data_IF_076922282527
#
_entry.id   IF_076922282527
#
_cell.length_a   1.000
_cell.length_b   1.000
_cell.length_c   1.000
_cell.angle_alpha   90.00
_cell.angle_beta   90.00
_cell.angle_gamma   90.00
#
_symmetry.space_group_name_H-M   'P 1'
#
loop_
_entity.id
_entity.type
_entity.pdbx_description
1 polymer ?
#
# COMPACT_ATOMS: atom_id res chain seq x y z
N UNK A 1 -4.83 10.37 32.52
CA UNK A 1 -3.43 11.09 31.67
C UNK A 1 -3.70 12.40 31.17
N UNK A 2 -5.07 12.50 31.16
CA UNK A 2 -5.20 14.16 31.05
C UNK A 2 -5.35 15.25 31.76
N UNK A 3 -4.78 15.36 33.08
CA UNK A 3 -4.39 16.11 33.89
C UNK A 3 -2.89 16.55 33.64
N UNK A 4 -2.19 15.69 33.40
CA UNK A 4 -0.71 15.59 32.92
C UNK A 4 -0.38 16.68 31.67
N UNK A 5 -1.40 16.64 31.07
CA UNK A 5 -1.16 17.37 29.34
C UNK A 5 -1.69 18.64 29.70
N UNK A 6 -2.38 19.35 30.95
CA UNK A 6 -2.70 20.35 31.30
C UNK A 6 -1.80 21.56 31.72
N UNK A 7 -0.94 20.48 32.66
CA UNK A 7 -0.14 21.16 33.80
C UNK A 7 1.47 21.50 32.91
N UNK A 8 1.68 20.51 31.86
CA UNK A 8 2.71 21.06 31.06
C UNK A 8 2.85 22.37 29.70
N UNK A 9 1.73 22.72 30.00
CA UNK A 9 2.04 24.09 29.12
C UNK A 9 1.74 25.00 30.46
N UNK A 10 2.28 25.22 31.19
CA UNK A 10 2.53 26.32 32.38
C UNK A 10 4.21 26.05 32.95
N UNK A 11 4.51 24.61 33.03
CA UNK A 11 5.39 24.58 33.40
C UNK A 11 6.68 25.34 33.03
N UNK A 12 7.10 25.46 31.47
CA UNK A 12 7.95 26.71 31.18
C UNK A 12 7.85 27.84 31.84
N UNK A 13 6.52 28.40 31.71
CA UNK A 13 6.33 30.15 32.65
C UNK A 13 6.77 29.92 34.00
N UNK A 14 6.33 29.04 35.12
CA UNK A 14 6.74 28.68 36.00
C UNK A 14 8.13 28.76 36.34
N UNK A 15 9.11 28.15 35.54
CA UNK A 15 10.41 27.49 35.51
C UNK A 15 11.19 28.98 35.51
N UNK A 16 10.52 29.63 34.24
CA UNK A 16 11.55 31.36 33.94
C UNK A 16 11.18 31.94 34.80
N UNK A 17 10.26 32.10 35.96
CA UNK A 17 9.68 32.74 36.94
C UNK A 17 10.54 32.55 37.98
N UNK A 18 10.90 31.09 38.53
CA UNK A 18 11.71 30.39 39.74
C UNK A 18 13.06 31.01 39.18
N UNK A 19 13.41 30.87 37.82
CA UNK A 19 15.05 31.32 37.54
C UNK A 19 15.21 32.65 37.76
N UNK A 20 13.95 33.34 37.34
CA UNK A 20 14.26 34.82 37.75
C UNK A 20 14.17 35.13 39.73
N UNK A 21 13.74 34.54 39.91
CA UNK A 21 13.74 34.55 41.28
C UNK A 21 14.87 34.21 42.24
N UNK A 22 15.84 33.11 41.67
CA UNK A 22 16.89 32.62 42.03
C UNK A 22 17.94 33.50 41.75
N UNK A 23 18.23 34.24 40.37
CA UNK A 23 18.95 35.15 40.23
C UNK A 23 18.86 36.58 40.82
N UNK A 24 18.00 36.53 41.09
CA UNK A 24 17.52 38.06 42.25
C UNK A 24 17.90 37.68 43.51
N UNK A 25 18.30 36.19 44.07
CA UNK A 25 18.53 36.14 45.16
C UNK A 25 20.12 36.16 45.23
N UNK A 26 20.21 35.49 44.23
CA UNK A 26 22.07 35.36 43.90
C UNK A 26 22.71 36.72 44.03
N UNK A 27 21.82 37.62 43.12
CA UNK A 27 22.38 38.89 43.25
C UNK A 27 22.55 39.97 44.95
N UNK A 28 21.27 39.35 45.17
CA UNK A 28 21.37 40.46 46.39
C UNK A 28 22.23 39.64 47.24
N UNK A 29 22.47 38.51 47.62
CA UNK A 29 23.76 37.67 48.13
C UNK A 29 24.73 38.16 47.66
N UNK A 30 25.10 38.39 46.25
CA UNK A 30 26.47 39.03 45.85
C UNK A 30 27.00 40.56 46.38
N UNK A 31 25.95 41.20 46.05
CA UNK A 31 25.78 42.82 46.11
C UNK A 31 25.86 42.95 47.81
N UNK A 32 24.99 42.17 48.82
CA UNK A 32 25.73 42.41 50.44
C UNK A 32 27.06 41.88 50.76
N UNK A 33 27.80 40.82 50.20
CA UNK A 33 28.83 40.16 50.17
C UNK A 33 29.66 41.00 49.72
N UNK A 34 29.40 42.33 49.16
CA UNK A 34 30.45 43.33 48.42
C UNK A 34 30.51 44.55 48.78
N UNK A 35 29.10 44.98 49.59
CA UNK A 35 28.92 46.02 50.54
C UNK A 35 29.72 45.49 51.75
N UNK A 36 30.23 44.31 52.46
CA UNK A 36 30.72 43.83 53.72
C UNK A 36 31.77 44.26 53.54
N UNK A 37 32.64 43.86 52.41
CA UNK A 37 34.00 43.94 51.99
C UNK A 37 34.86 45.29 51.41
N UNK A 38 33.91 46.46 51.60
CA UNK A 38 34.28 47.53 51.56
C UNK A 38 35.15 48.16 49.59
N UNK A 39 34.55 47.17 48.99
CA UNK A 39 34.69 47.36 47.44
C UNK A 39 33.79 48.03 46.92
N UNK A 40 33.77 49.34 46.51
CA UNK A 40 32.75 50.34 45.81
C UNK A 40 33.02 50.09 44.34
N UNK A 41 32.29 48.67 44.30
CA UNK A 41 31.64 48.40 42.70
C UNK A 41 30.41 49.38 42.01
N UNK A 42 30.50 50.35 40.74
CA UNK A 42 29.39 51.25 40.63
C UNK A 42 28.82 50.25 40.15
N UNK A 43 27.67 50.30 40.55
CA UNK A 43 26.06 49.48 40.61
C UNK A 43 25.73 49.63 38.86
N UNK A 44 26.14 49.99 38.25
CA UNK A 44 25.61 50.04 36.78
C UNK A 44 25.39 48.71 36.07
N UNK A 45 26.65 48.71 35.85
CA UNK A 45 27.13 47.24 35.07
C UNK A 45 26.20 45.80 35.64
N UNK A 46 26.09 45.19 36.85
CA UNK A 46 25.31 44.53 37.43
C UNK A 46 23.85 44.98 37.07
N UNK A 47 22.99 45.89 36.83
CA UNK A 47 21.78 46.23 36.57
C UNK A 47 21.95 46.25 35.18
N UNK A 48 23.05 46.49 33.88
CA UNK A 48 22.66 46.12 33.06
C UNK A 48 22.61 44.29 32.78
N UNK A 49 23.41 43.86 33.14
CA UNK A 49 23.66 42.65 32.66
C UNK A 49 22.21 41.93 33.87
N UNK A 50 21.95 42.47 34.60
CA UNK A 50 20.10 41.90 35.04
C UNK A 50 19.12 42.04 33.86
N UNK A 51 19.25 43.69 33.13
CA UNK A 51 17.98 44.33 32.13
C UNK A 51 18.34 43.17 31.08
N UNK A 52 19.56 42.37 30.39
CA UNK A 52 19.80 41.95 29.59
C UNK A 52 19.41 40.53 29.69
N UNK A 53 19.46 39.88 30.95
CA UNK A 53 19.23 38.13 31.12
C UNK A 53 17.26 38.47 31.14
N UNK A 54 16.94 39.60 31.59
CA UNK A 54 15.33 39.89 31.29
C UNK A 54 15.02 39.86 29.83
N UNK A 55 15.54 40.77 29.25
CA UNK A 55 15.27 41.17 27.99
C UNK A 55 15.18 39.18 26.93
N UNK A 56 16.63 39.05 27.08
CA UNK A 56 16.89 36.92 26.48
C UNK A 56 15.78 36.53 27.45
N UNK A 57 15.24 36.42 28.24
CA UNK A 57 14.27 35.65 29.13
C UNK A 57 13.16 35.63 28.47
N UNK A 58 12.32 37.23 28.15
CA UNK A 58 11.24 37.74 27.18
C UNK A 58 11.12 36.79 25.93
N UNK A 59 12.59 37.29 25.06
CA UNK A 59 12.46 36.28 23.89
C UNK A 59 12.49 35.44 23.72
N UNK A 60 13.16 34.36 24.58
CA UNK A 60 13.02 32.83 24.74
C UNK A 60 11.23 31.99 25.41
N UNK A 61 10.78 32.64 26.03
CA UNK A 61 9.58 32.85 26.34
C UNK A 61 8.46 33.06 25.26
N UNK A 62 8.28 34.41 24.73
CA UNK A 62 7.59 34.57 23.26
C UNK A 62 8.13 33.39 22.28
N UNK A 63 9.22 33.09 21.99
CA UNK A 63 9.74 32.25 20.93
C UNK A 63 8.66 30.69 21.50
N UNK A 64 9.01 30.12 22.25
CA UNK A 64 7.80 29.16 22.91
C UNK A 64 6.61 29.30 23.15
N UNK A 65 6.21 29.93 23.34
CA UNK A 65 4.86 30.40 22.83
C UNK A 65 4.48 30.45 21.35
N UNK A 66 5.15 31.12 20.72
CA UNK A 66 4.94 31.17 19.18
C UNK A 66 5.07 29.38 18.68
N UNK A 67 6.00 29.09 19.41
CA UNK A 67 5.95 27.32 18.22
C UNK A 67 5.24 26.54 19.16
N UNK A 68 4.73 27.19 20.38
CA UNK A 68 3.25 25.97 20.67
C UNK A 68 2.18 26.53 19.72
N UNK A 69 1.47 27.80 20.01
CA UNK A 69 1.00 28.01 18.74
C UNK A 69 0.74 27.40 16.99
N UNK A 70 2.42 27.16 16.70
CA UNK A 70 2.57 26.88 15.66
C UNK A 70 2.06 25.19 15.35
N UNK A 71 2.74 24.18 16.55
CA UNK A 71 2.16 22.88 16.47
C UNK A 71 0.86 22.80 17.13
N UNK A 72 -0.28 23.35 17.15
CA UNK A 72 -1.42 23.50 17.68
C UNK A 72 -2.27 23.61 16.60
N UNK A 73 -1.97 24.72 15.32
CA UNK A 73 -2.58 24.61 13.93
C UNK A 73 -2.23 23.58 13.30
N UNK A 74 -0.65 22.99 13.65
CA UNK A 74 -0.87 21.89 12.31
C UNK A 74 -1.43 19.97 12.92
N UNK A 75 -1.71 20.24 14.42
CA UNK A 75 -2.47 19.14 14.86
C UNK A 75 -3.85 19.79 14.61
N UNK A 76 -4.75 20.76 14.18
CA UNK A 76 -5.76 20.95 13.62
C UNK A 76 -6.12 20.56 12.26
N UNK A 77 -5.06 20.83 11.46
CA UNK A 77 -4.93 20.60 10.16
C UNK A 77 -5.08 19.35 9.94
N UNK A 78 -3.79 18.39 10.48
CA UNK A 78 -3.61 16.90 10.60
C UNK A 78 -5.03 16.45 10.87
N UNK A 79 -5.84 16.75 11.92
CA UNK A 79 -6.91 16.17 12.34
C UNK A 79 -8.12 16.49 11.22
N UNK A 80 -8.39 17.77 10.01
CA UNK A 80 -8.94 18.07 9.39
C UNK A 80 -8.91 16.89 7.89
N UNK A 81 -7.67 16.75 7.54
CA UNK A 81 -7.15 15.93 6.77
C UNK A 81 -7.48 14.78 6.59
N UNK A 82 -7.14 13.76 8.09
CA UNK A 82 -7.68 12.89 8.55
C UNK A 82 -9.06 12.78 8.08
N UNK A 83 -9.93 13.75 8.66
CA UNK A 83 -11.52 13.67 8.47
C UNK A 83 -11.59 13.43 6.95
N UNK A 84 -11.11 14.71 6.12
CA UNK A 84 -10.83 14.49 4.88
C UNK A 84 -11.22 12.72 4.09
N UNK A 85 -9.91 12.26 4.76
CA UNK A 85 -9.66 11.10 4.45
C UNK A 85 -10.59 9.84 4.17
N UNK A 86 -11.28 9.98 5.77
CA UNK A 86 -12.16 8.87 6.05
C UNK A 86 -13.82 9.81 5.69
N UNK A 87 -13.88 10.41 5.33
CA UNK A 87 -15.02 10.76 4.23
C UNK A 87 -15.00 10.73 2.48
N UNK A 88 -13.79 10.93 2.19
CA UNK A 88 -13.87 10.11 0.80
C UNK A 88 -13.22 8.86 0.95
N UNK A 89 -13.21 7.77 2.23
CA UNK A 89 -13.30 6.59 1.79
C UNK A 89 -14.64 6.04 2.32
N UNK A 90 -15.49 7.06 3.33
CA UNK A 90 -16.78 6.39 3.42
C UNK A 90 -17.67 6.85 2.16
N UNK A 91 -17.06 7.78 1.08
CA UNK A 91 -17.59 8.32 -0.23
C UNK A 91 -17.63 7.03 -1.15
N UNK A 92 -16.21 6.65 -0.97
CA UNK A 92 -15.95 5.62 -1.80
C UNK A 92 -16.53 4.12 -1.85
N UNK A 93 -17.02 3.92 -0.23
CA UNK A 93 -17.68 2.87 0.43
C UNK A 93 -18.75 3.01 -0.39
N UNK A 94 -19.73 4.03 -0.23
CA UNK A 94 -21.12 4.71 -0.64
C UNK A 94 -21.46 4.58 -2.22
N UNK A 95 -20.09 4.92 -2.77
CA UNK A 95 -20.04 4.92 -4.19
C UNK A 95 -20.02 3.54 -4.65
N UNK A 96 -19.62 3.07 -3.62
CA UNK A 96 -19.38 0.75 -4.22
C UNK A 96 -20.63 0.61 -4.07
N UNK A 97 -21.56 0.97 -3.24
CA UNK A 97 -23.30 0.46 -2.62
C UNK A 97 -24.00 1.03 -3.67
N UNK A 98 -23.43 1.97 -3.82
CA UNK A 98 -24.75 2.84 -5.03
C UNK A 98 -24.54 2.80 -6.63
N UNK A 99 -23.44 2.02 -7.05
CA UNK A 99 -23.22 1.56 -8.61
C UNK A 99 -23.93 0.12 -7.99
N UNK A 100 -25.41 0.40 -9.05
CA UNK A 100 -26.33 -0.59 -9.13
C UNK A 100 -25.02 -1.78 -10.08
N UNK A 101 -25.05 -2.88 -9.17
CA UNK A 101 -23.95 -3.98 -9.47
C UNK A 101 -24.68 -4.40 -11.02
N UNK A 102 -24.42 -4.18 -12.21
CA UNK A 102 -24.90 -4.65 -13.12
C UNK A 102 -24.23 -6.16 -12.90
N UNK A 103 -24.86 -7.14 -12.80
CA UNK A 103 -24.88 -8.68 -12.48
C UNK A 103 -24.13 -8.90 -14.14
N UNK A 104 -22.62 -9.53 -13.57
CA UNK A 104 -21.85 -9.51 -14.76
C UNK A 104 -22.18 -10.79 -15.37
N UNK A 105 -22.80 -10.89 -16.97
CA UNK A 105 -23.35 -12.12 -17.39
C UNK A 105 -22.08 -12.85 -17.73
N UNK A 106 -22.08 -13.77 -16.85
CA UNK A 106 -20.82 -14.91 -17.01
C UNK A 106 -21.06 -15.47 -18.66
N UNK A 107 -21.76 -15.86 -19.02
CA UNK A 107 -21.45 -16.59 -20.46
C UNK A 107 -21.86 -15.76 -21.03
N UNK A 108 -21.70 -14.15 -21.57
CA UNK A 108 -21.87 -13.22 -22.50
C UNK A 108 -20.37 -12.83 -22.30
N UNK A 109 -19.39 -12.89 -20.93
CA UNK A 109 -18.57 -11.96 -20.48
C UNK A 109 -17.36 -13.22 -21.04
N UNK A 110 -17.60 -14.50 -20.97
CA UNK A 110 -16.90 -15.56 -21.29
C UNK A 110 -16.65 -15.73 -22.42
N UNK A 111 -17.62 -15.59 -23.43
CA UNK A 111 -17.97 -15.84 -24.99
C UNK A 111 -17.06 -15.06 -25.36
N UNK A 112 -16.89 -13.26 -24.91
CA UNK A 112 -15.92 -12.65 -25.26
C UNK A 112 -14.81 -12.52 -25.08
N UNK A 113 -14.41 -12.70 -24.10
CA UNK A 113 -12.87 -12.90 -23.46
C UNK A 113 -12.44 -14.66 -24.27
N UNK A 114 -12.99 -15.38 -24.80
CA UNK A 114 -12.90 -16.93 -25.34
C UNK A 114 -12.06 -16.15 -26.86
N UNK A 115 -11.15 -16.71 -27.88
CA UNK A 115 -11.15 -16.57 -29.03
C UNK A 115 -11.35 -17.33 -29.60
N UNK A 116 -12.18 -16.87 -30.55
CA UNK A 116 -12.80 -17.76 -32.00
C UNK A 116 -12.26 -18.95 -32.30
N UNK A 117 -11.25 -19.09 -32.76
CA UNK A 117 -10.52 -19.84 -33.59
C UNK A 117 -9.26 -20.36 -32.98
N UNK A 118 -8.81 -21.51 -33.17
CA UNK A 118 -7.30 -22.22 -32.36
C UNK A 118 -6.62 -22.44 -33.53
N UNK A 119 -6.30 -21.24 -34.18
CA UNK A 119 -4.98 -21.97 -35.36
C UNK A 119 -3.61 -22.23 -34.60
N UNK A 120 -3.52 -21.42 -33.31
CA UNK A 120 -2.01 -21.82 -32.93
C UNK A 120 -2.42 -21.64 -31.06
N UNK A 121 -1.70 -22.53 -30.67
CA UNK A 121 -2.05 -22.60 -29.19
C UNK A 121 -1.21 -21.14 -28.48
N UNK A 122 -0.26 -20.94 -29.14
CA UNK A 122 0.50 -19.53 -28.37
C UNK A 122 -0.79 -18.54 -29.22
N UNK A 123 -0.70 -18.33 -30.38
CA UNK A 123 -1.44 -17.19 -30.81
C UNK A 123 -2.86 -16.89 -30.21
N UNK A 124 -3.28 -18.13 -29.55
CA UNK A 124 -4.40 -18.51 -28.77
C UNK A 124 -4.66 -18.02 -27.53
N UNK A 125 -3.32 -18.77 -27.05
CA UNK A 125 -3.20 -17.53 -25.59
C UNK A 125 -2.99 -16.22 -25.52
N UNK A 126 -2.19 -15.81 -26.31
CA UNK A 126 -1.60 -14.56 -26.37
C UNK A 126 -2.96 -13.77 -26.08
N UNK A 127 -3.90 -13.86 -27.40
CA UNK A 127 -5.08 -13.04 -27.94
C UNK A 127 -6.36 -13.57 -26.58
N UNK A 128 -6.43 -14.40 -26.10
CA UNK A 128 -6.61 -14.74 -24.98
C UNK A 128 -6.16 -13.74 -23.84
N UNK A 129 -4.77 -13.48 -23.17
CA UNK A 129 -4.64 -13.10 -22.18
C UNK A 129 -4.86 -11.32 -22.51
N UNK A 130 -4.44 -11.27 -23.77
CA UNK A 130 -5.04 -9.65 -24.34
C UNK A 130 -6.02 -9.61 -24.03
N UNK A 131 -7.32 -10.07 -24.09
CA UNK A 131 -8.60 -10.35 -23.77
C UNK A 131 -9.30 -9.80 -22.36
N UNK A 132 -8.23 -10.97 -21.83
CA UNK A 132 -8.66 -10.63 -20.56
C UNK A 132 -7.89 -9.58 -19.71
N UNK A 133 -6.56 -9.15 -20.02
CA UNK A 133 -6.03 -7.97 -19.78
C UNK A 133 -6.90 -6.48 -20.05
N UNK A 134 -6.72 -6.44 -20.83
CA UNK A 134 -8.33 -5.34 -21.66
C UNK A 134 -9.38 -4.95 -20.59
N UNK A 135 -10.18 -6.26 -20.32
CA UNK A 135 -11.16 -5.83 -19.27
C UNK A 135 -10.68 -6.36 -17.82
N UNK A 136 -9.79 -6.55 -17.40
CA UNK A 136 -10.19 -6.69 -15.94
C UNK A 136 -8.89 -5.96 -15.09
N UNK A 137 -8.32 -4.93 -16.42
CA UNK A 137 -7.07 -4.48 -15.67
C UNK A 137 -5.67 -5.05 -15.24
N UNK A 138 -5.71 -6.33 -15.85
CA UNK A 138 -4.32 -7.47 -15.64
C UNK A 138 -3.24 -6.60 -16.16
N UNK A 139 -2.36 -6.67 -15.21
CA UNK A 139 -0.69 -5.91 -15.50
C UNK A 139 0.08 -7.01 -16.58
N UNK A 140 -0.11 -8.46 -16.11
CA UNK A 140 0.57 -9.19 -16.44
C UNK A 140 -0.04 -10.68 -16.66
N UNK A 141 0.18 -11.51 -17.45
CA UNK A 141 -0.74 -12.66 -17.86
C UNK A 141 -0.16 -13.78 -18.18
N UNK A 142 0.00 -15.25 -17.66
CA UNK A 142 0.86 -16.02 -17.82
C UNK A 142 -0.41 -17.11 -18.75
N UNK A 143 0.28 -18.03 -19.58
CA UNK A 143 -0.73 -19.56 -20.39
C UNK A 143 0.02 -20.36 -20.55
N UNK A 144 -0.19 -21.09 -19.67
CA UNK A 144 0.57 -22.76 -19.47
C UNK A 144 -0.62 -24.14 -19.70
N UNK A 145 -0.12 -24.56 -21.14
CA UNK A 145 -0.34 -25.77 -21.07
C UNK A 145 0.17 -27.40 -20.62
N UNK A 146 -0.67 -28.53 -20.08
CA UNK A 146 -0.13 -29.28 -19.68
C UNK A 146 0.59 -30.82 -21.06
N UNK A 147 1.55 -30.58 -21.12
CA UNK A 147 2.34 -31.62 -22.03
C UNK A 147 2.04 -32.62 -21.64
N UNK A 148 1.22 -33.40 -22.72
CA UNK A 148 1.15 -34.97 -21.99
C UNK A 148 1.80 -36.31 -22.19
N UNK A 149 2.87 -36.30 -22.88
CA UNK A 149 4.02 -36.69 -22.65
C UNK A 149 4.79 -36.78 -21.08
N UNK A 150 5.08 -35.62 -20.95
CA UNK A 150 6.16 -35.48 -19.54
C UNK A 150 4.75 -35.24 -18.26
N UNK A 151 3.82 -34.90 -18.34
CA UNK A 151 2.76 -34.41 -17.58
C UNK A 151 2.86 -32.97 -17.29
N UNK A 152 3.98 -32.23 -17.53
CA UNK A 152 4.42 -30.88 -17.00
C UNK A 152 3.70 -29.71 -17.87
N UNK A 153 3.22 -28.88 -16.66
CA UNK A 153 2.67 -27.69 -17.12
C UNK A 153 3.76 -26.80 -17.91
N UNK A 154 3.91 -26.06 -19.22
CA UNK A 154 4.94 -25.80 -20.31
C UNK A 154 4.01 -24.56 -20.37
N UNK A 155 5.37 -23.01 -20.29
CA UNK A 155 4.59 -22.08 -20.31
C UNK A 155 4.82 -22.06 -22.33
N UNK A 156 3.20 -21.12 -22.74
CA UNK A 156 2.96 -21.28 -23.95
C UNK A 156 3.06 -19.95 -24.57
N UNK A 157 2.38 -18.48 -24.23
CA UNK A 157 2.52 -17.78 -23.89
C UNK A 157 2.36 -16.74 -22.77
N UNK A 158 2.63 -15.25 -22.97
CA UNK A 158 2.48 -14.48 -21.77
C UNK A 158 1.84 -12.84 -22.52
N UNK A 159 1.26 -12.13 -21.45
CA UNK A 159 0.90 -10.62 -21.54
C UNK A 159 1.91 -9.98 -20.71
N UNK A 160 2.71 -9.11 -21.43
CA UNK A 160 3.31 -8.05 -21.11
C UNK A 160 3.98 -8.82 -20.08
N UNK A 161 5.05 -9.89 -19.81
CA UNK A 161 6.07 -10.69 -19.53
C UNK A 161 7.30 -9.99 -20.19
N UNK A 162 8.40 -9.69 -19.46
CA UNK A 162 9.35 -9.48 -20.37
C UNK A 162 10.62 -9.80 -18.93
N UNK A 163 11.05 -10.97 -19.58
CA UNK A 163 12.02 -11.92 -18.66
C UNK A 163 13.44 -12.31 -19.85
N UNK A 164 14.65 -12.81 -19.72
CA UNK A 164 15.52 -12.97 -20.62
C UNK A 164 15.20 -14.52 -20.65
N UNK A 165 14.74 -14.93 -19.48
CA UNK A 165 14.40 -16.60 -19.30
C UNK A 165 12.99 -16.90 -19.56
N UNK A 166 12.20 -18.29 -20.22
CA UNK A 166 11.06 -18.58 -19.96
C UNK A 166 10.60 -19.08 -18.74
N UNK A 167 9.34 -18.68 -18.37
CA UNK A 167 8.79 -19.57 -17.16
C UNK A 167 8.76 -20.40 -16.85
N UNK A 168 9.60 -21.05 -15.72
CA UNK A 168 9.83 -22.47 -15.25
C UNK A 168 8.42 -23.77 -15.28
N UNK A 169 8.87 -24.56 -16.20
CA UNK A 169 7.65 -25.36 -16.30
C UNK A 169 7.66 -26.57 -15.15
N UNK A 170 6.05 -27.27 -14.35
CA UNK A 170 5.78 -27.70 -13.04
C UNK A 170 5.25 -29.05 -13.44
N UNK A 171 4.92 -29.53 -11.84
CA UNK A 171 4.12 -30.66 -12.59
C UNK A 171 2.20 -30.02 -11.22
N UNK A 172 1.56 -30.78 -11.44
CA UNK A 172 0.23 -31.15 -10.48
C UNK A 172 0.87 -30.94 -9.03
N UNK A 173 0.55 -29.94 -8.03
CA UNK A 173 1.42 -30.13 -6.73
C UNK A 173 2.45 -29.28 -6.65
N UNK A 174 3.28 -29.13 -6.96
CA UNK A 174 4.52 -28.56 -7.48
C UNK A 174 4.25 -26.35 -7.72
N UNK A 175 4.79 -26.12 -7.13
CA UNK A 175 4.49 -24.28 -7.03
C UNK A 175 2.71 -24.49 -6.39
N UNK A 176 2.83 -22.57 -6.98
CA UNK A 176 1.32 -22.17 -6.55
C UNK A 176 0.43 -22.93 -7.47
N UNK A 177 0.72 -22.76 -8.45
CA UNK A 177 0.01 -22.86 -9.75
C UNK A 177 -0.17 -24.52 -10.26
N UNK A 178 0.60 -25.06 -9.68
CA UNK A 178 0.63 -26.45 -9.40
C UNK A 178 -0.36 -27.24 -8.71
N UNK A 179 -0.21 -26.83 -7.37
CA UNK A 179 -1.68 -26.47 -6.33
C UNK A 179 -3.23 -26.23 -6.78
N UNK A 180 -2.83 -25.02 -7.57
CA UNK A 180 -4.42 -24.75 -8.37
C UNK A 180 -5.03 -25.76 -9.15
N UNK A 181 -3.81 -26.66 -9.86
CA UNK A 181 -3.88 -27.51 -11.22
C UNK A 181 -4.58 -28.88 -10.19
N UNK A 182 -3.55 -29.23 -9.41
CA UNK A 182 -4.12 -30.68 -8.61
C UNK A 182 -5.90 -30.34 -7.80
N UNK A 183 -5.76 -29.26 -7.37
CA UNK A 183 -7.27 -28.74 -6.31
C UNK A 183 -8.37 -28.17 -7.60
N UNK A 184 -8.35 -28.46 -8.66
CA UNK A 184 -9.29 -27.89 -10.03
C UNK A 184 -9.95 -26.54 -9.09
N UNK A 185 -9.49 -25.63 -8.61
CA UNK A 185 -10.16 -24.54 -8.19
C UNK A 185 -9.59 -23.30 -8.98
N UNK A 186 -10.28 -22.09 -8.88
CA UNK A 186 -9.35 -20.60 -9.02
C UNK A 186 -9.18 -20.68 -7.91
N UNK A 187 -7.85 -20.02 -7.03
CA UNK A 187 -7.58 -19.10 -6.59
C UNK A 187 -6.75 -17.81 -6.68
N UNK A 188 -7.54 -17.15 -5.42
CA UNK A 188 -7.50 -15.68 -5.43
C UNK A 188 -6.76 -15.12 -4.93
N UNK A 189 -5.29 -15.00 -4.80
CA UNK A 189 -5.04 -14.28 -3.74
C UNK A 189 -4.71 -12.73 -3.77
N UNK A 190 -4.52 -11.83 -2.37
CA UNK A 190 -4.87 -10.65 -2.27
C UNK A 190 -3.38 -10.39 -1.44
N UNK A 191 -2.52 -11.06 -1.61
CA UNK A 191 -0.76 -10.86 -1.42
C UNK A 191 -0.55 -11.51 -1.81
N UNK A 192 0.28 -11.43 -2.98
CA UNK A 192 1.36 -12.24 -3.49
C UNK A 192 2.58 -11.97 -2.51
N UNK A 193 3.39 -13.67 -2.78
CA UNK A 193 4.19 -13.99 -1.91
C UNK A 193 5.46 -12.63 -2.64
N UNK A 194 6.71 -12.34 -1.51
CA UNK A 194 7.87 -11.74 -2.75
C UNK A 194 8.51 -12.31 -3.24
N UNK A 195 8.94 -11.66 -4.18
CA UNK A 195 9.70 -11.98 -5.33
C UNK A 195 8.86 -13.02 -6.50
N UNK A 196 7.84 -13.59 -6.35
CA UNK A 196 6.97 -14.28 -7.27
C UNK A 196 6.36 -13.29 -8.40
N UNK A 197 6.34 -12.35 -8.77
CA UNK A 197 6.42 -11.24 -9.96
C UNK A 197 6.68 -10.03 -9.29
N UNK A 198 7.63 -9.83 -10.29
CA UNK A 198 8.24 -8.56 -10.82
C UNK A 198 8.06 -7.83 -12.20
N UNK A 199 7.38 -6.53 -11.90
CA UNK A 199 7.18 -6.28 -13.18
C UNK A 199 8.44 -5.15 -13.90
N UNK A 200 8.99 -5.21 -14.51
CA UNK A 200 10.21 -4.25 -14.96
C UNK A 200 9.09 -3.32 -15.82
N UNK A 201 9.35 -1.83 -15.63
CA UNK A 201 8.93 -0.75 -16.53
C UNK A 201 9.94 0.27 -16.52
N UNK A 202 10.17 0.98 -17.61
CA UNK A 202 11.44 2.24 -17.73
C UNK A 202 11.64 3.19 -16.58
N UNK A 203 10.24 2.97 -15.67
CA UNK A 203 10.13 4.00 -14.96
C UNK A 203 10.21 3.48 -13.32
N UNK A 204 10.76 1.69 -13.36
CA UNK A 204 11.07 1.36 -12.17
C UNK A 204 10.04 0.25 -12.39
N UNK A 205 10.82 -1.31 -11.26
CA UNK A 205 9.68 -2.35 -10.65
C UNK A 205 8.59 -1.91 -10.01
N UNK A 206 7.59 -2.82 -10.38
CA UNK A 206 6.29 -2.62 -10.03
C UNK A 206 5.89 -4.14 -9.54
N UNK A 207 5.17 -3.89 -8.71
CA UNK A 207 5.10 -5.29 -7.19
C UNK A 207 3.23 -5.42 -7.47
N UNK A 208 2.80 -6.07 -8.46
CA UNK A 208 1.41 -6.38 -8.09
C UNK A 208 0.96 -7.10 -6.87
N UNK A 209 0.12 -6.54 -6.27
CA UNK A 209 -0.57 -7.04 -5.25
C UNK A 209 -1.61 -8.38 -5.37
N UNK A 210 -2.35 -8.63 -6.45
CA UNK A 210 -3.28 -9.30 -6.63
C UNK A 210 -3.24 -10.40 -7.33
N UNK A 211 -3.07 -11.50 -7.29
CA UNK A 211 -2.86 -12.79 -8.63
C UNK A 211 -4.13 -13.74 -8.27
N UNK A 212 -4.91 -14.01 -9.77
CA UNK A 212 -5.72 -14.45 -9.96
C UNK A 212 -4.84 -15.86 -10.56
N UNK A 213 -5.26 -17.14 -10.30
CA UNK A 213 -4.54 -18.80 -11.08
C UNK A 213 -5.95 -19.46 -11.24
N UNK A 214 -5.94 -19.65 -12.66
CA UNK A 214 -7.68 -20.12 -12.88
C UNK A 214 -6.81 -21.59 -13.47
N UNK A 215 -7.46 -22.81 -13.19
CA UNK A 215 -7.16 -24.11 -14.27
C UNK A 215 -8.30 -23.87 -15.16
N UNK A 216 -7.88 -24.69 -16.39
CA UNK A 216 -8.86 -25.17 -17.23
C UNK A 216 -8.80 -26.35 -17.29
N UNK A 217 -10.33 -26.42 -17.31
CA UNK A 217 -10.64 -28.02 -16.49
C UNK A 217 -11.51 -28.68 -17.56
N UNK A 218 -11.20 -29.90 -18.24
CA UNK A 218 -11.50 -30.49 -19.30
C UNK A 218 -13.50 -31.54 -18.61
N UNK A 219 -14.10 -31.51 -19.68
CA UNK A 219 -15.34 -32.39 -18.94
C UNK A 219 -14.87 -33.40 -18.45
N UNK A 220 -13.55 -34.34 -18.95
CA UNK A 220 -13.17 -35.56 -17.60
C UNK A 220 -12.60 -35.10 -16.22
N UNK A 221 -12.92 -33.79 -15.90
CA UNK A 221 -12.33 -33.43 -14.43
C UNK A 221 -11.33 -33.10 -15.21
N UNK A 222 -10.33 -32.95 -15.71
CA UNK A 222 -8.73 -33.27 -16.29
C UNK A 222 -7.94 -31.75 -16.20
N UNK A 223 -7.43 -31.49 -15.43
CA UNK A 223 -6.46 -30.27 -15.75
C UNK A 223 -5.29 -30.16 -17.23
N UNK A 224 -6.07 -29.37 -17.98
CA UNK A 224 -5.00 -29.21 -19.04
C UNK A 224 -4.06 -27.75 -19.73
N UNK A 225 -4.05 -27.26 -18.17
CA UNK A 225 -3.73 -25.71 -18.61
C UNK A 225 -4.07 -24.69 -17.22
N UNK A 226 -3.21 -23.96 -17.41
CA UNK A 226 -3.57 -23.06 -16.40
C UNK A 226 -3.41 -21.50 -17.01
N UNK A 227 -4.06 -20.60 -16.42
CA UNK A 227 -3.68 -19.14 -16.52
C UNK A 227 -3.45 -18.54 -15.20
N UNK A 228 -2.44 -17.50 -15.02
CA UNK A 228 -2.44 -16.89 -14.20
C UNK A 228 -2.07 -14.90 -14.90
N UNK A 229 -2.44 -14.57 -13.58
CA UNK A 229 -2.93 -12.82 -14.05
C UNK A 229 -2.71 -12.07 -12.99
N UNK A 230 -1.76 -11.41 -13.23
CA UNK A 230 -1.31 -10.24 -11.69
C UNK A 230 -2.38 -8.90 -12.21
N UNK A 231 -2.72 -8.12 -11.61
CA UNK A 231 -3.46 -7.09 -11.21
C UNK A 231 -2.58 -6.39 -10.07
N UNK A 232 -3.00 -4.87 -9.81
CA UNK A 232 -2.60 -4.08 -8.72
C UNK A 232 -4.51 -3.76 -8.33
N UNK A 233 -5.14 -4.13 -8.49
CA UNK A 233 -7.05 -4.36 -8.30
C UNK A 233 -7.45 -5.44 -7.91
N UNK A 234 -7.86 -5.52 -6.93
CA UNK A 234 -8.41 -6.80 -6.29
C UNK A 234 -9.40 -7.13 -7.67
N UNK A 235 -9.24 -8.64 -7.15
CA UNK A 235 -10.66 -9.40 -7.97
C UNK A 235 -11.40 -10.20 -7.04
N UNK A 236 -12.79 -9.34 -7.30
CA UNK A 236 -13.79 -9.76 -6.47
C UNK A 236 -14.51 -11.16 -6.94
N UNK A 237 -15.64 -11.35 -6.32
CA UNK A 237 -16.36 -12.95 -5.98
C UNK A 237 -16.96 -12.91 -7.43
N UNK A 238 -17.74 -12.25 -8.29
CA UNK A 238 -18.33 -12.47 -9.31
C UNK A 238 -17.16 -12.62 -10.50
N UNK A 239 -15.81 -12.10 -10.67
CA UNK A 239 -14.92 -12.45 -11.23
C UNK A 239 -14.42 -13.35 -11.07
N UNK A 240 -14.19 -14.20 -9.96
CA UNK A 240 -13.53 -15.21 -9.59
C UNK A 240 -14.40 -16.20 -9.97
N UNK A 241 -15.94 -16.26 -10.16
CA UNK A 241 -16.66 -17.05 -10.43
C UNK A 241 -17.00 -17.18 -12.11
N UNK A 242 -16.85 -16.26 -12.20
CA UNK A 242 -16.36 -16.28 -13.75
C UNK A 242 -15.34 -16.66 -14.68
N UNK A 243 -14.10 -16.55 -14.24
CA UNK A 243 -13.15 -17.29 -14.20
C UNK A 243 -13.12 -18.56 -13.78
N UNK A 244 -14.10 -19.04 -13.06
CA UNK A 244 -14.28 -20.54 -12.63
C UNK A 244 -15.06 -21.42 -14.10
N UNK A 245 -16.14 -20.44 -14.16
CA UNK A 245 -16.64 -20.56 -15.90
C UNK A 245 -15.99 -20.50 -16.65
N UNK A 246 -15.13 -19.72 -17.06
CA UNK A 246 -14.12 -19.75 -18.16
C UNK A 246 -13.04 -20.92 -18.31
N UNK A 247 -12.39 -21.21 -16.96
CA UNK A 247 -11.38 -22.32 -17.06
C UNK A 247 -12.11 -24.03 -17.71
N UNK A 248 -13.45 -23.76 -17.04
CA UNK A 248 -14.13 -24.78 -17.82
C UNK A 248 -14.77 -25.02 -19.49
N UNK A 249 -15.26 -23.64 -19.70
CA UNK A 249 -15.50 -23.26 -21.12
C UNK A 249 -14.35 -23.99 -21.93
N UNK A 250 -12.99 -22.86 -22.04
CA UNK A 250 -11.84 -23.33 -22.33
C UNK A 250 -11.29 -24.88 -22.22
N UNK A 251 -11.25 -25.44 -21.32
CA UNK A 251 -11.25 -27.08 -21.31
C UNK A 251 -12.25 -27.54 -22.45
N UNK A 252 -13.47 -27.02 -22.44
CA UNK A 252 -14.33 -27.78 -23.55
C UNK A 252 -13.83 -27.30 -24.65
N UNK A 253 -13.30 -26.37 -25.02
CA UNK A 253 -13.01 -25.88 -26.48
C UNK A 253 -11.79 -26.60 -26.71
N UNK A 254 -10.62 -26.45 -26.01
CA UNK A 254 -9.39 -26.98 -26.51
C UNK A 254 -9.05 -28.77 -26.39
N UNK A 255 -10.32 -29.10 -25.87
CA UNK A 255 -9.90 -30.76 -26.40
C UNK A 255 -10.91 -31.41 -27.22
N UNK A 256 -11.71 -30.59 -28.09
CA UNK A 256 -12.28 -30.53 -28.96
C UNK A 256 -11.30 -30.72 -30.72
N UNK A 257 -11.42 -32.04 -30.82
CA UNK A 257 -10.79 -32.00 -32.56
C UNK A 257 -11.36 -30.99 -33.23
N UNK A 258 -9.79 -30.30 -34.02
CA UNK A 258 -10.49 -28.91 -34.86
C UNK A 258 -11.49 -29.77 -36.14
#
# INVERSE_FOLDING_TARGET
MSLLRTYSKYIPGVLLILLFVFILLVFKTFHNTLLSSGVNITSGWALFFLVLIAIVGILFFTLVLNSNNTIKDLEIEIASLKCKIEESKVQKEVKKETVVKEKIDIEKEAKNIIPNGIDDIVTFGETLLLNIARRFNAVQGLFYMKDSESGLFTFKSGYAYFSETEPISYREGETISGQVAKNKKVLNLSKIPDNYITIMSGLGDGYPNHLLIVPIITSSNETIGIIEIASFKSFNSEVEELFAYLGHKLGEKLVQPS
#
